data_IF_423308405068
#
_entry.id   IF_423308405068
#
_cell.length_a   1.000
_cell.length_b   1.000
_cell.length_c   1.000
_cell.angle_alpha   90.00
_cell.angle_beta   90.00
_cell.angle_gamma   90.00
#
_symmetry.space_group_name_H-M   'P 1'
#
loop_
_entity.id
_entity.type
_entity.pdbx_description
1 polymer ?
#
# COMPACT_ATOMS: atom_id res chain seq x y z
N UNK A 1 -9.40 -24.96 2.58
CA UNK A 1 -10.34 -25.71 1.91
C UNK A 1 -9.46 -26.76 0.76
N UNK A 2 -9.45 -27.63 1.55
CA UNK A 2 -8.20 -28.80 0.27
C UNK A 2 -9.27 -30.06 0.52
N UNK A 3 -10.36 -30.09 -0.44
CA UNK A 3 -11.32 -31.60 -0.56
C UNK A 3 -12.58 -31.83 -1.43
N UNK A 4 -11.33 -31.81 -2.65
CA UNK A 4 -11.97 -32.47 -4.06
C UNK A 4 -11.40 -33.53 -5.26
N UNK A 5 -10.26 -33.32 -4.89
CA UNK A 5 -8.88 -33.72 -5.82
C UNK A 5 -8.96 -35.16 -6.15
N UNK A 6 -9.65 -36.02 -4.92
CA UNK A 6 -9.32 -37.23 -4.66
C UNK A 6 -10.66 -38.55 -5.12
N UNK A 7 -11.23 -37.50 -5.73
CA UNK A 7 -13.08 -38.36 -6.69
C UNK A 7 -12.87 -38.93 -8.14
N UNK A 8 -11.85 -37.81 -8.40
CA UNK A 8 -11.29 -37.96 -10.39
C UNK A 8 -10.40 -39.45 -10.72
N UNK A 9 -9.33 -39.59 -9.66
CA UNK A 9 -9.10 -40.78 -10.20
C UNK A 9 -8.83 -42.28 -9.95
N UNK A 10 -10.39 -42.07 -9.05
CA UNK A 10 -11.02 -43.78 -8.58
C UNK A 10 -11.99 -43.42 -10.10
N UNK A 11 -12.36 -43.00 -11.34
CA UNK A 11 -13.11 -43.28 -12.19
C UNK A 11 -12.21 -43.37 -13.63
N UNK A 12 -11.00 -43.03 -13.63
CA UNK A 12 -10.04 -43.52 -15.03
C UNK A 12 -9.91 -44.52 -14.61
N UNK A 13 -9.35 -45.13 -13.70
CA UNK A 13 -8.78 -46.71 -13.80
C UNK A 13 -10.18 -47.20 -13.97
N UNK A 14 -11.31 -46.70 -13.41
CA UNK A 14 -12.75 -47.55 -14.02
C UNK A 14 -12.50 -47.75 -15.30
N UNK A 15 -12.60 -46.72 -16.19
CA UNK A 15 -12.89 -46.36 -17.35
C UNK A 15 -11.89 -47.08 -18.86
N UNK A 16 -10.26 -46.86 -18.08
CA UNK A 16 -9.56 -47.73 -18.96
C UNK A 16 -9.50 -49.37 -19.10
N UNK A 17 -10.36 -49.97 -17.50
CA UNK A 17 -10.74 -51.30 -17.89
C UNK A 17 -11.35 -51.43 -19.15
N UNK A 18 -12.19 -50.69 -19.00
CA UNK A 18 -13.61 -50.90 -20.05
C UNK A 18 -13.20 -50.59 -21.43
N UNK A 19 -12.06 -49.75 -22.11
CA UNK A 19 -11.58 -49.60 -23.19
C UNK A 19 -10.64 -50.74 -23.54
N UNK A 20 -9.59 -51.29 -22.70
CA UNK A 20 -8.68 -52.44 -23.60
C UNK A 20 -9.87 -53.94 -23.71
N UNK A 21 -11.12 -54.00 -23.43
CA UNK A 21 -11.60 -54.96 -23.64
C UNK A 21 -12.27 -55.74 -24.72
N UNK A 22 -11.93 -54.40 -26.30
CA UNK A 22 -12.55 -54.82 -27.47
C UNK A 22 -11.89 -54.76 -28.87
N UNK A 23 -10.57 -55.79 -28.80
CA UNK A 23 -9.94 -56.12 -29.57
C UNK A 23 -8.96 -57.19 -29.45
N UNK A 24 -9.44 -58.65 -29.09
CA UNK A 24 -9.04 -60.22 -29.72
C UNK A 24 -10.07 -60.58 -30.57
N UNK A 25 -10.23 -61.02 -31.82
CA UNK A 25 -11.05 -61.85 -32.26
C UNK A 25 -11.41 -63.44 -32.25
N UNK A 26 -12.20 -63.73 -31.99
CA UNK A 26 -12.73 -65.31 -32.42
C UNK A 26 -12.15 -66.04 -31.00
N UNK A 27 -13.39 -66.08 -30.05
CA UNK A 27 -12.87 -67.35 -29.07
C UNK A 27 -13.76 -67.09 -27.64
N UNK A 28 -14.60 -67.71 -27.22
CA UNK A 28 -14.95 -67.33 -26.22
C UNK A 28 -14.67 -67.81 -24.91
N UNK A 29 -14.28 -66.56 -24.42
CA UNK A 29 -13.65 -66.35 -23.28
C UNK A 29 -13.52 -64.92 -23.02
N UNK A 30 -14.79 -64.89 -22.00
CA UNK A 30 -15.26 -63.21 -21.45
C UNK A 30 -14.04 -63.74 -19.73
N UNK A 31 -12.50 -63.13 -19.68
CA UNK A 31 -12.18 -63.30 -18.97
C UNK A 31 -13.22 -63.04 -17.50
N UNK A 32 -12.95 -63.42 -16.45
CA UNK A 32 -13.58 -63.45 -14.99
C UNK A 32 -12.58 -62.35 -15.01
N UNK A 33 -13.48 -61.62 -13.52
CA UNK A 33 -12.67 -60.14 -13.38
C UNK A 33 -11.83 -60.73 -12.22
N UNK A 34 -11.39 -61.72 -11.62
CA UNK A 34 -10.47 -62.44 -11.00
C UNK A 34 -9.40 -63.27 -11.89
N UNK A 35 -9.65 -63.66 -13.10
CA UNK A 35 -8.59 -63.92 -14.10
C UNK A 35 -7.73 -62.89 -14.45
N UNK A 36 -8.20 -61.61 -14.99
CA UNK A 36 -7.75 -60.16 -15.21
C UNK A 36 -6.77 -59.58 -14.12
N UNK A 37 -7.55 -59.41 -12.83
CA UNK A 37 -6.63 -59.47 -11.00
C UNK A 37 -5.83 -60.48 -11.14
N UNK A 38 -5.34 -61.25 -11.48
CA UNK A 38 -4.24 -61.97 -11.23
C UNK A 38 -3.45 -62.24 -12.26
N UNK A 39 -4.17 -61.75 -13.37
CA UNK A 39 -3.20 -61.39 -14.75
C UNK A 39 -1.41 -60.54 -14.73
N UNK A 40 -0.67 -61.37 -14.70
CA UNK A 40 0.98 -60.98 -14.49
C UNK A 40 0.67 -59.51 -15.01
N UNK A 41 -0.12 -59.43 -15.96
CA UNK A 41 0.05 -57.45 -16.94
C UNK A 41 -0.67 -56.70 -15.76
N UNK A 42 -1.86 -57.28 -14.98
CA UNK A 42 -2.31 -56.63 -14.20
C UNK A 42 -1.76 -56.10 -12.47
N UNK A 43 -0.92 -57.25 -12.19
CA UNK A 43 0.01 -57.21 -11.31
C UNK A 43 0.86 -55.97 -11.67
N UNK A 44 1.74 -56.17 -12.76
CA UNK A 44 2.96 -55.35 -13.14
C UNK A 44 2.37 -54.01 -12.75
N UNK A 45 1.13 -53.61 -13.58
CA UNK A 45 -0.02 -52.12 -13.78
C UNK A 45 -0.03 -51.72 -12.15
N UNK A 46 -0.25 -52.77 -11.50
CA UNK A 46 -0.74 -52.12 -9.71
C UNK A 46 0.82 -52.03 -9.19
N UNK A 47 1.82 -52.52 -9.32
CA UNK A 47 3.29 -52.64 -8.90
C UNK A 47 3.78 -51.12 -8.99
N UNK A 48 4.32 -51.45 -11.12
CA UNK A 48 4.01 -49.74 -11.08
C UNK A 48 3.63 -48.43 -10.75
N UNK A 49 2.18 -48.77 -10.25
CA UNK A 49 1.19 -47.41 -10.13
C UNK A 49 1.55 -47.45 -8.29
N UNK A 50 1.90 -48.69 -7.43
CA UNK A 50 2.66 -48.40 -6.04
C UNK A 50 3.42 -47.90 -5.24
N UNK A 51 4.63 -48.20 -7.49
CA UNK A 51 5.87 -47.47 -6.89
C UNK A 51 5.90 -45.92 -7.14
N UNK A 52 5.18 -45.58 -8.06
CA UNK A 52 5.10 -44.07 -8.38
C UNK A 52 4.12 -43.28 -7.45
N UNK A 53 3.42 -44.16 -6.93
CA UNK A 53 2.75 -43.26 -5.51
C UNK A 53 3.70 -43.10 -4.21
N UNK A 54 4.34 -43.98 -4.28
CA UNK A 54 5.82 -43.71 -2.80
C UNK A 54 6.60 -42.92 -3.70
N UNK A 55 7.00 -43.22 -5.07
CA UNK A 55 7.79 -41.92 -5.54
C UNK A 55 7.64 -40.40 -5.58
N UNK A 56 6.02 -40.28 -5.80
CA UNK A 56 5.46 -39.11 -5.60
C UNK A 56 5.31 -38.49 -4.07
N UNK A 57 5.36 -39.71 -3.19
CA UNK A 57 5.23 -38.92 -1.61
C UNK A 57 6.65 -38.42 -1.55
N UNK A 58 7.74 -39.00 -1.85
CA UNK A 58 9.00 -38.71 -1.41
C UNK A 58 9.32 -37.30 -2.27
N UNK A 59 8.91 -37.14 -3.07
CA UNK A 59 9.14 -35.99 -4.04
C UNK A 59 8.59 -34.98 -3.14
N UNK A 60 7.01 -34.72 -3.00
CA UNK A 60 6.22 -34.08 -2.18
C UNK A 60 7.37 -33.59 -1.02
N UNK A 61 7.40 -34.37 -0.30
CA UNK A 61 8.73 -34.26 1.05
C UNK A 61 9.99 -33.70 0.81
N UNK A 62 10.81 -34.10 -0.39
CA UNK A 62 11.48 -33.08 -0.92
C UNK A 62 11.58 -31.84 -1.15
N UNK A 63 10.33 -31.58 -1.85
CA UNK A 63 9.40 -30.08 -2.29
C UNK A 63 9.42 -29.10 -0.74
N UNK A 64 8.86 -30.41 0.53
CA UNK A 64 8.31 -29.47 1.36
C UNK A 64 9.67 -29.03 2.01
N UNK A 65 10.55 -29.79 1.97
CA UNK A 65 11.88 -29.58 2.84
C UNK A 65 12.24 -28.48 2.33
N UNK A 66 12.04 -28.60 0.56
CA UNK A 66 13.50 -27.05 -0.10
C UNK A 66 12.72 -25.65 0.10
N UNK A 67 11.17 -25.86 0.34
CA UNK A 67 10.67 -24.77 0.23
C UNK A 67 10.54 -24.76 1.76
N UNK A 68 10.95 -25.05 2.48
CA UNK A 68 11.37 -24.52 4.37
C UNK A 68 12.57 -23.95 4.21
N UNK A 69 13.76 -24.53 3.57
CA UNK A 69 14.94 -23.79 3.09
C UNK A 69 14.91 -22.73 2.36
N UNK A 70 14.29 -22.59 0.95
CA UNK A 70 13.35 -21.26 0.86
C UNK A 70 12.85 -20.14 1.81
N UNK A 71 12.00 -20.61 2.20
CA UNK A 71 11.79 -19.73 3.52
C UNK A 71 12.95 -19.38 4.30
N UNK A 72 13.59 -19.79 4.79
CA UNK A 72 14.45 -19.54 5.73
C UNK A 72 15.47 -18.86 5.12
N UNK A 73 15.77 -19.28 3.65
CA UNK A 73 17.26 -17.91 3.33
C UNK A 73 16.21 -16.55 2.72
N UNK A 74 15.12 -16.76 2.35
CA UNK A 74 14.63 -15.60 2.31
C UNK A 74 14.19 -14.41 3.12
N UNK A 75 14.09 -15.27 4.76
CA UNK A 75 14.10 -14.53 5.89
C UNK A 75 15.42 -14.12 5.92
N UNK A 76 16.16 -14.80 6.17
CA UNK A 76 17.74 -14.04 6.43
C UNK A 76 17.97 -12.91 5.56
N UNK A 77 17.76 -13.11 3.94
CA UNK A 77 18.21 -12.42 3.06
C UNK A 77 17.48 -11.08 3.01
N UNK A 78 16.01 -11.25 3.27
CA UNK A 78 14.77 -10.33 3.21
C UNK A 78 15.77 -9.03 4.27
N UNK A 79 15.99 -9.98 5.98
CA UNK A 79 16.22 -8.76 7.08
C UNK A 79 18.05 -8.24 6.83
N UNK A 80 18.38 -8.71 5.88
CA UNK A 80 20.01 -7.98 5.42
C UNK A 80 19.48 -6.82 4.67
N UNK A 81 18.75 -7.32 3.33
CA UNK A 81 18.48 -6.23 2.35
C UNK A 81 17.57 -5.45 2.87
N UNK A 82 16.69 -5.20 4.12
CA UNK A 82 15.99 -4.18 4.50
C UNK A 82 16.68 -3.54 4.97
N UNK A 83 18.05 -4.02 5.90
CA UNK A 83 18.55 -3.22 7.18
C UNK A 83 19.52 -2.44 6.02
N UNK A 84 20.08 -2.93 4.61
CA UNK A 84 20.82 -1.89 3.78
C UNK A 84 20.12 -1.19 3.26
N UNK A 85 18.98 -1.33 2.89
CA UNK A 85 17.97 -0.43 2.25
C UNK A 85 17.44 0.78 3.06
N UNK A 86 17.49 0.05 4.46
CA UNK A 86 16.93 1.34 5.33
C UNK A 86 18.68 2.21 5.62
N UNK A 87 19.63 1.95 5.46
CA UNK A 87 20.95 2.44 5.92
C UNK A 87 20.99 3.25 4.47
N UNK A 88 20.72 3.07 3.39
CA UNK A 88 20.50 4.02 2.48
C UNK A 88 19.43 5.24 2.01
N UNK A 89 18.91 4.29 2.73
CA UNK A 89 17.74 5.80 2.83
C UNK A 89 17.86 6.66 4.20
N UNK A 90 18.61 6.40 5.38
CA UNK A 90 18.57 6.80 6.55
C UNK A 90 20.00 7.97 6.03
N UNK A 91 20.47 7.57 5.59
CA UNK A 91 21.78 8.55 5.30
C UNK A 91 21.48 9.48 3.53
N UNK A 92 20.41 9.21 3.21
CA UNK A 92 20.12 10.05 1.70
C UNK A 92 19.72 11.84 2.17
N UNK A 93 19.33 12.30 1.28
CA UNK A 93 18.91 13.65 1.20
C UNK A 93 17.74 13.26 0.56
N UNK A 94 16.70 12.91 0.76
CA UNK A 94 15.56 12.87 0.48
C UNK A 94 14.60 14.53 -0.22
N UNK A 95 14.74 14.77 -1.70
CA UNK A 95 14.51 16.08 -1.85
C UNK A 95 12.70 15.96 -2.21
N UNK A 96 12.45 15.11 -2.63
CA UNK A 96 11.20 14.63 -3.58
C UNK A 96 10.31 13.64 -2.84
N UNK A 97 9.21 13.44 -2.71
CA UNK A 97 8.43 12.53 -2.87
C UNK A 97 7.29 12.28 -4.12
N UNK A 98 7.33 11.40 -4.46
CA UNK A 98 6.29 10.79 -5.84
C UNK A 98 5.08 10.25 -5.30
N UNK A 99 4.08 10.29 -5.47
CA UNK A 99 2.94 9.45 -4.53
C UNK A 99 2.17 9.02 -6.30
N UNK A 100 1.82 7.91 -6.44
CA UNK A 100 0.72 7.55 -7.17
C UNK A 100 -0.32 6.27 -6.43
N UNK A 101 -1.42 6.34 -6.59
CA UNK A 101 -3.01 5.68 -6.85
C UNK A 101 -3.51 4.45 -7.70
N UNK A 102 -3.39 2.81 -7.28
CA UNK A 102 -3.80 2.26 -8.19
C UNK A 102 -5.27 2.64 -8.75
N UNK A 103 -6.13 3.39 -7.75
CA UNK A 103 -7.60 3.72 -8.17
C UNK A 103 -7.98 4.51 -9.04
N UNK A 104 -7.21 5.26 -8.72
CA UNK A 104 -7.60 6.61 -9.99
C UNK A 104 -6.35 6.41 -10.59
N UNK A 105 -6.89 6.35 -11.93
CA UNK A 105 -5.65 6.59 -12.97
C UNK A 105 -5.59 7.72 -13.06
N UNK A 106 -3.98 8.10 -13.40
CA UNK A 106 -3.70 9.44 -13.60
C UNK A 106 -3.32 10.34 -12.77
N UNK A 107 -3.63 10.03 -11.55
CA UNK A 107 -2.87 11.15 -10.69
C UNK A 107 -1.85 10.77 -9.80
N UNK A 108 -0.94 11.61 -10.16
CA UNK A 108 -0.13 11.51 -9.27
C UNK A 108 0.34 13.50 -8.90
N UNK A 109 1.18 12.88 -7.59
CA UNK A 109 1.73 14.38 -6.62
C UNK A 109 2.73 13.97 -6.63
N UNK A 110 3.87 15.18 -7.07
CA UNK A 110 5.24 15.24 -6.47
C UNK A 110 4.99 16.31 -4.73
N UNK A 111 5.57 15.94 -3.77
CA UNK A 111 6.14 17.20 -2.89
C UNK A 111 7.28 17.19 -2.33
N UNK A 112 7.90 18.19 -2.21
CA UNK A 112 9.02 18.66 -2.30
C UNK A 112 9.15 19.46 -0.58
N UNK A 113 8.28 19.22 0.24
CA UNK A 113 8.21 19.53 1.58
C UNK A 113 8.87 19.07 2.48
N UNK A 114 10.05 19.53 3.14
CA UNK A 114 10.88 18.54 4.03
C UNK A 114 10.48 18.05 4.99
N UNK A 115 9.37 18.60 5.51
CA UNK A 115 8.62 17.41 6.86
C UNK A 115 8.09 16.84 5.90
N UNK A 116 7.12 16.92 5.43
CA UNK A 116 7.01 15.64 4.19
C UNK A 116 7.76 14.59 4.17
N UNK A 117 9.17 14.76 3.07
CA UNK A 117 9.99 13.72 2.97
C UNK A 117 10.97 13.18 3.94
N UNK A 118 10.95 13.89 5.04
CA UNK A 118 11.25 13.60 6.52
C UNK A 118 10.40 12.21 7.07
N UNK A 119 8.99 12.52 6.72
CA UNK A 119 8.09 11.57 7.63
C UNK A 119 8.36 10.39 6.35
N UNK A 120 7.74 10.63 5.21
CA UNK A 120 7.81 9.21 4.41
C UNK A 120 9.38 8.43 4.56
N UNK A 121 10.73 9.11 4.23
CA UNK A 121 11.92 8.82 5.00
C UNK A 121 11.75 7.55 6.58
N UNK A 122 10.96 8.35 7.28
CA UNK A 122 10.65 7.69 8.86
C UNK A 122 9.62 6.46 8.29
N UNK A 123 8.93 6.17 7.24
CA UNK A 123 8.04 4.97 7.29
C UNK A 123 8.96 4.20 7.32
N UNK A 124 10.06 4.49 6.08
CA UNK A 124 11.24 3.72 5.53
C UNK A 124 11.78 3.07 6.59
N UNK A 125 12.82 3.70 6.72
CA UNK A 125 13.41 3.71 8.37
C UNK A 125 12.66 3.05 9.38
N UNK A 126 11.50 3.01 9.66
CA UNK A 126 11.04 2.67 10.53
C UNK A 126 10.63 1.68 10.68
N UNK A 127 9.99 0.85 9.71
CA UNK A 127 8.89 -0.04 9.35
C UNK A 127 9.58 -1.85 10.16
N UNK A 128 8.98 -2.68 9.95
CA UNK A 128 9.57 -4.16 11.14
C UNK A 128 8.64 -5.40 10.09
N UNK A 129 9.26 -6.04 9.63
CA UNK A 129 8.90 -7.22 8.80
C UNK A 129 7.77 -7.72 9.42
N UNK A 130 7.19 -8.41 8.43
CA UNK A 130 6.08 -9.29 9.14
C UNK A 130 6.07 -10.67 8.76
N UNK A 131 5.73 -11.55 10.12
CA UNK A 131 5.89 -13.21 9.39
C UNK A 131 4.42 -13.49 8.94
N UNK A 132 4.67 -14.32 8.43
CA UNK A 132 3.32 -15.15 7.94
C UNK A 132 2.76 -14.72 6.85
N UNK A 133 2.99 -13.25 6.38
CA UNK A 133 2.03 -12.39 5.23
C UNK A 133 2.72 -12.34 4.24
N UNK A 134 2.31 -12.60 2.44
CA UNK A 134 3.47 -12.49 1.63
C UNK A 134 2.73 -11.54 1.16
N UNK A 135 3.37 -10.75 -0.21
CA UNK A 135 2.85 -9.45 -0.79
C UNK A 135 1.86 -9.77 -1.64
N UNK A 136 1.53 -11.20 -2.00
CA UNK A 136 0.49 -11.36 -2.59
C UNK A 136 -0.78 -11.44 -1.84
N UNK A 137 -0.82 -12.14 -0.42
CA UNK A 137 -1.64 -11.94 0.32
C UNK A 137 -2.09 -10.05 0.66
N UNK A 138 -1.10 -9.63 0.82
CA UNK A 138 -1.81 -8.14 0.92
C UNK A 138 -2.20 -7.49 -0.34
N UNK A 139 -2.23 -7.17 -1.82
CA UNK A 139 -2.33 -7.14 -2.68
C UNK A 139 -3.81 -7.61 -2.95
N UNK A 140 -3.95 -8.83 -2.57
CA UNK A 140 -5.44 -9.54 -2.92
C UNK A 140 -6.21 -8.85 -1.71
N UNK A 141 -5.67 -8.78 -0.77
CA UNK A 141 -6.93 -8.03 0.49
C UNK A 141 -6.99 -6.86 0.09
N UNK A 142 -6.42 -5.80 -0.39
CA UNK A 142 -6.51 -4.66 -0.23
C UNK A 142 -6.15 -3.90 -1.83
N UNK A 143 -7.76 -3.30 -2.33
CA UNK A 143 -7.80 -2.87 -3.05
C UNK A 143 -7.06 -1.58 -3.71
N UNK A 144 -6.91 -1.05 -2.61
CA UNK A 144 -6.44 0.48 -3.14
C UNK A 144 -4.58 0.09 -2.40
N UNK A 145 -3.89 0.60 -3.21
CA UNK A 145 -2.21 1.13 -2.68
C UNK A 145 -1.93 2.34 -2.80
N UNK A 146 -0.96 2.54 -2.22
CA UNK A 146 -0.07 4.05 -2.88
C UNK A 146 1.19 3.43 -3.36
N UNK A 147 1.75 4.32 -4.13
CA UNK A 147 3.07 3.52 -5.11
C UNK A 147 3.87 5.07 -4.45
N UNK A 148 5.07 5.05 -3.38
CA UNK A 148 5.71 6.00 -3.30
C UNK A 148 7.33 5.98 -3.83
N UNK A 149 7.51 6.95 -4.46
CA UNK A 149 8.67 6.98 -4.45
C UNK A 149 9.74 8.29 -3.65
N UNK A 150 10.42 8.13 -3.39
CA UNK A 150 11.51 8.99 -2.36
C UNK A 150 12.66 9.10 -3.56
N UNK A 151 13.08 10.41 -3.48
CA UNK A 151 14.06 11.01 -4.42
C UNK A 151 14.90 11.59 -3.79
N UNK A 152 16.16 11.64 -3.88
CA UNK A 152 17.47 11.75 -3.39
C UNK A 152 17.79 12.95 -4.25
N UNK A 153 18.29 13.65 -3.97
CA UNK A 153 19.56 14.92 -4.44
C UNK A 153 20.41 14.29 -5.41
N UNK A 154 20.79 13.37 -5.68
CA UNK A 154 21.50 12.23 -6.94
C UNK A 154 20.89 11.77 -7.78
N UNK A 155 19.32 12.10 -7.65
CA UNK A 155 17.82 10.97 -8.40
C UNK A 155 18.10 9.86 -7.95
N UNK A 156 18.60 9.53 -6.91
CA UNK A 156 18.53 8.16 -6.53
C UNK A 156 16.76 8.02 -6.56
N UNK A 157 15.93 6.86 -6.47
CA UNK A 157 14.79 6.54 -5.97
C UNK A 157 14.84 5.30 -4.69
N UNK A 158 13.88 5.48 -4.38
CA UNK A 158 13.88 4.41 -3.27
C UNK A 158 12.10 4.10 -3.55
N UNK A 159 11.68 3.10 -4.08
CA UNK A 159 10.81 2.78 -4.84
C UNK A 159 9.71 1.62 -3.44
N UNK A 160 8.11 2.03 -2.83
CA UNK A 160 7.12 0.81 -2.24
C UNK A 160 6.44 1.26 -2.23
N UNK A 161 5.60 0.15 -2.12
CA UNK A 161 3.85 0.55 -1.83
C UNK A 161 3.38 0.31 -0.42
N UNK A 162 2.27 1.03 -0.57
CA UNK A 162 2.02 1.00 0.89
C UNK A 162 0.20 0.34 0.57
N UNK A 163 0.38 -0.58 1.29
CA UNK A 163 -1.58 -1.06 1.28
C UNK A 163 -2.40 -1.13 2.98
N UNK A 164 -3.46 -1.32 2.89
CA UNK A 164 -4.00 -0.48 4.03
C UNK A 164 -3.74 0.88 4.54
N UNK A 165 -3.29 0.78 5.44
CA UNK A 165 -2.74 1.57 6.37
C UNK A 165 -1.38 1.33 6.79
N UNK A 166 -0.89 0.30 6.57
CA UNK A 166 0.44 0.16 7.37
C UNK A 166 1.09 -0.77 6.86
N UNK A 167 0.83 -1.42 5.80
CA UNK A 167 1.69 -2.45 5.06
C UNK A 167 2.72 -2.42 4.06
N UNK A 168 3.71 -2.47 3.54
CA UNK A 168 4.69 -2.02 3.10
C UNK A 168 5.44 -3.16 2.14
N UNK A 169 5.48 -3.08 0.73
CA UNK A 169 5.87 -3.88 0.06
C UNK A 169 7.38 -3.37 -0.74
N UNK A 170 8.55 -3.78 -0.87
CA UNK A 170 9.56 -2.72 -1.33
C UNK A 170 10.09 -3.43 -2.87
N UNK A 171 9.98 -2.45 -3.75
CA UNK A 171 9.74 -2.87 -5.33
C UNK A 171 11.59 -3.69 -5.68
N UNK A 172 12.55 -2.99 -4.76
CA UNK A 172 13.80 -3.52 -4.75
C UNK A 172 14.62 -4.65 -4.13
N UNK A 173 13.73 -5.12 -2.82
CA UNK A 173 13.97 -6.07 -2.32
C UNK A 173 13.22 -7.09 -1.92
N UNK A 174 13.67 -8.30 -1.64
CA UNK A 174 13.34 -9.66 -1.90
C UNK A 174 11.45 -9.57 -0.86
N UNK A 175 10.63 -10.25 -1.73
CA UNK A 175 8.95 -10.14 -1.64
C UNK A 175 8.86 -10.50 -0.57
N UNK A 176 8.87 -9.40 0.62
CA UNK A 176 8.63 -9.54 1.92
C UNK A 176 7.68 -8.56 2.48
N UNK A 177 7.09 -8.58 3.60
CA UNK A 177 5.75 -7.42 3.76
C UNK A 177 6.55 -7.00 5.31
N UNK A 178 6.45 -5.91 4.99
CA UNK A 178 7.06 -4.48 6.57
C UNK A 178 5.48 -4.12 6.61
N UNK A 179 5.76 -3.58 8.14
CA UNK A 179 4.76 -2.58 8.58
C UNK A 179 5.03 -1.58 8.99
N UNK A 180 4.64 -0.41 8.86
CA UNK A 180 4.70 0.77 9.78
C UNK A 180 3.21 1.33 9.80
N UNK A 181 3.04 1.41 11.60
CA UNK A 181 1.31 2.31 11.87
C UNK A 181 1.41 3.29 10.73
N UNK A 182 0.53 3.83 10.48
CA UNK A 182 0.08 5.52 9.61
C UNK A 182 1.11 5.51 8.47
N UNK A 183 1.83 4.52 7.88
CA UNK A 183 2.24 4.76 6.22
C UNK A 183 1.37 5.36 5.42
N UNK A 184 0.09 5.23 5.20
CA UNK A 184 -0.97 5.46 4.40
C UNK A 184 -0.81 7.21 4.08
N UNK A 185 -0.60 7.37 5.84
CA UNK A 185 -1.28 8.89 5.88
C UNK A 185 -0.95 10.03 5.02
N UNK A 186 0.32 9.74 4.43
CA UNK A 186 0.54 10.92 3.33
C UNK A 186 -0.58 10.66 2.21
N UNK A 187 -0.41 9.40 1.94
CA UNK A 187 -0.85 9.26 0.53
C UNK A 187 -2.28 9.39 1.02
N UNK A 188 -2.93 8.78 1.77
CA UNK A 188 -4.80 9.20 2.47
C UNK A 188 -4.46 11.18 2.32
N UNK A 189 -3.54 11.84 2.62
CA UNK A 189 -3.92 13.39 2.50
C UNK A 189 -3.78 13.44 1.36
N UNK A 190 -3.11 13.07 0.31
CA UNK A 190 -2.43 13.55 -1.08
C UNK A 190 -3.63 13.09 -2.17
N UNK A 191 -4.52 11.97 -1.96
CA UNK A 191 -5.01 11.03 -2.81
C UNK A 191 -6.69 10.55 -2.05
N UNK A 192 -7.30 10.52 -2.48
CA UNK A 192 -8.79 10.34 -2.17
C UNK A 192 -9.03 9.50 -3.79
N UNK A 193 -10.10 9.03 -3.34
CA UNK A 193 -10.38 7.73 -4.73
C UNK A 193 -11.70 8.07 -4.78
N UNK A 194 -12.69 9.03 -4.00
CA UNK A 194 -14.41 8.70 -4.43
C UNK A 194 -14.80 9.66 -4.64
N UNK A 195 -14.30 10.72 -5.02
CA UNK A 195 -14.91 12.59 -5.77
C UNK A 195 -14.45 13.17 -4.31
N UNK A 196 -13.97 14.32 -5.34
CA UNK A 196 -13.13 15.74 -4.52
C UNK A 196 -14.83 16.06 -3.05
N UNK A 197 -14.87 15.57 -2.27
CA UNK A 197 -15.62 15.80 -1.43
C UNK A 197 -16.38 17.28 -1.37
N UNK A 198 -17.19 17.58 -2.05
CA UNK A 198 -17.71 18.72 -1.92
C UNK A 198 -17.65 19.78 -0.49
N UNK A 199 -17.36 20.17 -0.34
CA UNK A 199 -16.98 21.10 1.24
C UNK A 199 -18.59 22.14 1.03
N UNK A 200 -19.29 22.24 2.12
CA UNK A 200 -20.21 23.63 1.99
C UNK A 200 -18.98 24.97 2.55
N UNK A 201 -18.28 25.17 2.82
CA UNK A 201 -17.25 25.76 3.37
C UNK A 201 -15.57 25.84 3.25
N UNK A 202 -14.72 26.44 3.09
CA UNK A 202 -13.51 25.99 3.27
C UNK A 202 -12.77 26.06 5.11
N UNK A 203 -13.61 26.08 5.79
CA UNK A 203 -13.17 26.04 7.13
C UNK A 203 -13.74 24.17 6.98
N UNK A 204 -14.81 23.84 6.98
CA UNK A 204 -14.98 22.49 6.64
C UNK A 204 -13.89 21.21 5.59
N UNK A 205 -13.63 22.02 4.70
CA UNK A 205 -12.27 21.45 3.89
C UNK A 205 -10.96 21.26 4.57
N UNK A 206 -11.00 22.28 5.75
CA UNK A 206 -9.75 22.71 6.66
C UNK A 206 -10.00 21.14 7.65
N UNK A 207 -11.10 21.38 8.53
CA UNK A 207 -11.61 20.36 9.02
C UNK A 207 -10.76 19.26 8.87
N UNK A 208 -11.36 18.57 7.82
CA UNK A 208 -11.08 17.54 6.86
C UNK A 208 -9.53 16.84 6.46
N UNK A 209 -8.79 18.00 6.54
CA UNK A 209 -7.22 17.99 6.04
C UNK A 209 -6.26 17.03 7.03
N UNK A 210 -5.84 15.83 6.73
CA UNK A 210 -5.05 14.89 7.30
C UNK A 210 -3.99 15.06 7.78
N UNK A 211 -3.09 15.90 7.37
CA UNK A 211 -1.41 16.89 7.34
C UNK A 211 -1.73 18.61 7.35
N UNK A 212 -1.27 18.75 8.42
CA UNK A 212 -0.62 20.34 7.99
C UNK A 212 0.73 20.73 8.07
N UNK A 213 1.54 21.00 6.96
CA UNK A 213 2.65 21.71 7.06
C UNK A 213 2.96 22.72 6.59
N UNK A 214 4.12 23.18 7.63
CA UNK A 214 4.82 24.39 7.90
C UNK A 214 6.02 24.06 7.01
N UNK A 215 7.00 24.44 7.12
CA UNK A 215 8.10 24.88 6.62
C UNK A 215 9.15 23.52 7.68
N UNK A 216 9.01 23.70 8.70
CA UNK A 216 9.84 23.43 9.84
C UNK A 216 9.09 21.84 10.50
N UNK A 217 7.62 22.02 10.36
CA UNK A 217 7.32 20.73 10.77
C UNK A 217 5.89 20.70 10.46
N UNK A 218 5.69 19.11 10.30
CA UNK A 218 4.35 18.32 10.63
C UNK A 218 3.27 18.01 10.96
N UNK A 219 2.08 18.69 10.90
CA UNK A 219 1.42 18.01 12.17
C UNK A 219 0.01 17.57 11.43
N UNK A 220 -0.84 16.67 12.02
CA UNK A 220 -2.21 16.23 11.99
C UNK A 220 -3.78 16.52 12.36
N UNK A 221 -4.47 16.25 11.90
CA UNK A 221 -6.00 16.60 12.01
C UNK A 221 -6.40 17.30 12.86
N UNK A 222 -5.97 16.92 14.22
CA UNK A 222 -6.22 17.66 15.06
C UNK A 222 -5.69 19.00 15.29
N UNK A 223 -4.98 19.42 14.88
CA UNK A 223 -4.27 20.51 14.09
C UNK A 223 -5.39 21.38 13.06
N UNK A 224 -6.03 20.89 12.74
CA UNK A 224 -6.66 21.22 11.22
C UNK A 224 -8.16 21.84 11.68
N UNK A 225 -8.60 20.54 12.83
CA UNK A 225 -10.15 20.48 12.98
C UNK A 225 -10.16 22.20 14.23
N UNK A 226 -8.75 22.48 15.24
CA UNK A 226 -8.79 23.31 15.74
C UNK A 226 -8.48 24.71 14.94
N UNK A 227 -7.87 24.88 13.61
CA UNK A 227 -7.84 26.04 13.09
C UNK A 227 -8.85 26.01 12.42
N UNK A 228 -9.32 25.06 11.66
CA UNK A 228 -10.99 25.24 11.13
C UNK A 228 -12.26 26.36 11.98
N UNK A 229 -12.29 25.63 13.22
CA UNK A 229 -12.97 26.38 14.74
C UNK A 229 -12.85 27.71 13.95
N UNK A 230 -11.35 28.62 14.10
CA UNK A 230 -11.07 29.76 14.16
C UNK A 230 -11.30 30.44 13.04
N UNK A 231 -10.98 29.97 11.93
CA UNK A 231 -11.66 30.55 9.94
C UNK A 231 -13.44 30.64 10.21
N UNK A 232 -14.23 29.72 10.61
CA UNK A 232 -15.25 29.62 10.43
C UNK A 232 -16.47 31.07 11.22
N UNK A 233 -15.20 31.33 12.12
CA UNK A 233 -15.64 32.89 12.61
C UNK A 233 -15.25 33.92 12.04
N UNK A 234 -13.99 34.02 11.32
CA UNK A 234 -13.62 34.06 10.47
C UNK A 234 -14.32 35.34 9.49
N UNK A 235 -14.56 36.72 9.84
CA UNK A 235 -14.83 37.82 8.94
C UNK A 235 -14.54 38.11 7.55
N UNK A 236 -14.72 37.80 6.42
CA UNK A 236 -14.34 37.86 4.84
C UNK A 236 -14.37 39.30 4.77
N UNK A 237 -13.26 39.75 4.18
CA UNK A 237 -12.78 40.70 3.88
C UNK A 237 -13.54 40.73 2.34
N UNK A 238 -13.98 41.67 1.98
CA UNK A 238 -14.66 42.82 0.47
C UNK A 238 -14.10 44.24 -0.04
N UNK A 239 -14.03 44.02 -1.29
CA UNK A 239 -13.60 45.57 -2.06
C UNK A 239 -12.40 46.03 -1.91
N UNK A 240 -11.79 47.14 -1.60
CA UNK A 240 -10.70 47.27 -1.87
C UNK A 240 -9.75 46.69 -0.33
N UNK A 241 -10.42 46.11 0.73
CA UNK A 241 -9.51 45.37 1.52
C UNK A 241 -8.95 43.40 1.16
N UNK A 242 -9.66 43.50 -0.35
CA UNK A 242 -9.37 42.13 -0.72
C UNK A 242 -7.81 41.84 -1.51
N UNK A 243 -6.78 42.66 -1.31
CA UNK A 243 -5.59 42.73 -1.86
C UNK A 243 -4.26 43.05 -0.97
N UNK A 244 -4.18 42.28 -0.73
CA UNK A 244 -2.65 42.67 0.69
C UNK A 244 -1.23 41.94 -0.13
N UNK A 245 -0.08 42.73 0.24
CA UNK A 245 1.08 42.09 0.23
C UNK A 245 1.00 41.13 1.03
N UNK A 246 1.73 39.98 1.04
CA UNK A 246 1.45 38.84 1.72
C UNK A 246 2.87 37.79 1.28
N UNK A 247 3.71 38.63 0.89
CA UNK A 247 5.49 38.04 0.18
C UNK A 247 6.37 37.41 1.30
N UNK A 248 5.92 38.50 2.67
CA UNK A 248 6.39 38.62 4.36
C UNK A 248 5.63 37.23 5.44
N UNK A 249 4.50 36.49 4.90
CA UNK A 249 3.74 36.26 5.48
C UNK A 249 4.27 34.17 5.93
N UNK A 250 3.73 34.11 6.77
CA UNK A 250 4.23 32.20 6.90
C UNK A 250 2.72 31.60 6.08
N UNK A 251 3.39 30.70 5.34
CA UNK A 251 2.67 29.68 4.62
C UNK A 251 2.41 28.28 5.74
N UNK A 252 1.06 27.85 5.97
CA UNK A 252 0.81 26.86 6.05
C UNK A 252 -0.05 25.59 5.29
N UNK A 253 0.37 24.78 4.86
CA UNK A 253 -0.05 24.01 3.62
C UNK A 253 -1.17 22.85 3.78
N UNK A 254 -2.61 22.70 4.34
CA UNK A 254 -3.26 21.95 4.23
C UNK A 254 -3.68 20.95 3.50
N UNK A 255 -3.42 19.38 3.44
CA UNK A 255 -3.44 18.89 2.19
C UNK A 255 -4.70 17.81 2.96
N UNK A 256 -5.82 18.12 1.90
CA UNK A 256 -7.15 17.52 1.99
C UNK A 256 -7.78 16.54 0.53
N UNK A 257 -7.65 14.98 0.68
CA UNK A 257 -7.79 14.55 -0.37
C UNK A 257 -7.51 15.28 -1.86
N UNK A 258 -6.00 15.46 -1.76
CA UNK A 258 -5.67 15.77 -2.98
C UNK A 258 -5.63 16.95 -3.56
N UNK A 259 -6.00 17.96 -2.51
CA UNK A 259 -6.73 19.43 -2.82
C UNK A 259 -5.22 20.18 -1.73
N UNK A 260 -4.74 21.12 -2.43
CA UNK A 260 -4.01 21.43 -1.13
C UNK A 260 -4.57 22.96 -0.76
N UNK A 261 -4.59 23.45 0.24
CA UNK A 261 -5.11 24.76 0.48
C UNK A 261 -4.19 25.54 1.33
N UNK A 262 -3.80 26.53 1.22
CA UNK A 262 -2.96 27.53 2.10
C UNK A 262 -3.31 28.33 3.17
N UNK A 263 -3.19 28.77 4.08
CA UNK A 263 -3.13 29.48 5.06
C UNK A 263 -2.03 30.53 5.17
N UNK A 264 -2.44 31.67 4.64
CA UNK A 264 -1.07 32.70 4.81
C UNK A 264 -1.25 33.58 6.28
N UNK A 265 -0.50 33.83 7.07
CA UNK A 265 -0.41 33.97 8.24
C UNK A 265 0.47 35.58 8.23
N UNK A 266 0.34 36.11 8.51
CA UNK A 266 1.00 37.77 8.74
C UNK A 266 1.03 38.59 10.10
N UNK A 267 1.69 39.70 9.99
CA UNK A 267 1.53 40.53 11.67
C UNK A 267 0.47 40.73 11.63
N UNK A 268 -0.29 41.67 11.04
CA UNK A 268 -1.90 41.84 10.97
C UNK A 268 -3.39 40.86 11.82
N UNK A 269 -4.03 41.29 11.59
CA UNK A 269 -5.09 40.29 12.81
C UNK A 269 -6.04 40.04 11.30
N UNK A 270 -5.29 39.54 10.10
CA UNK A 270 -6.34 39.63 8.68
C UNK A 270 -4.90 38.12 8.23
N UNK A 271 -6.13 37.14 7.65
CA UNK A 271 -5.61 35.95 7.48
C UNK A 271 -6.00 35.69 6.05
N UNK A 272 -5.08 35.11 4.83
CA UNK A 272 -5.34 34.70 3.74
C UNK A 272 -5.47 33.12 3.65
N UNK A 273 -6.59 33.10 2.86
CA UNK A 273 -6.55 31.97 2.40
C UNK A 273 -6.89 31.81 0.79
N UNK A 274 -5.55 30.47 0.61
CA UNK A 274 -5.31 30.38 -1.02
C UNK A 274 -6.14 28.41 -1.17
N UNK A 275 -6.68 29.17 -1.89
CA UNK A 275 -7.44 27.60 -3.12
C UNK A 275 -6.47 26.78 -3.53
N UNK A 276 -6.86 25.77 -4.55
CA UNK A 276 -5.52 25.05 -5.41
C UNK A 276 -5.67 25.61 -6.57
N UNK A 277 -6.67 26.80 -7.01
CA UNK A 277 -6.24 27.46 -8.12
C UNK A 277 -5.26 28.76 -7.97
N UNK A 278 -4.95 28.75 -6.77
CA UNK A 278 -3.65 30.34 -6.26
C UNK A 278 -5.02 31.63 -5.85
N UNK A 279 -6.09 31.12 -6.06
CA UNK A 279 -7.00 32.10 -5.76
C UNK A 279 -7.33 32.46 -4.16
N UNK A 280 -7.03 33.81 -3.66
CA UNK A 280 -6.64 34.33 -2.12
C UNK A 280 -8.22 34.76 -2.05
N UNK A 281 -8.89 34.76 -0.93
CA UNK A 281 -9.79 35.47 0.14
C UNK A 281 -8.93 35.70 1.26
N UNK A 282 -9.31 36.88 2.09
CA UNK A 282 -8.94 37.73 3.14
C UNK A 282 -9.66 37.50 4.21
N UNK A 283 -9.23 37.37 5.54
CA UNK A 283 -10.71 37.48 6.31
C UNK A 283 -9.79 37.86 7.87
N UNK A 284 -10.42 38.87 8.34
CA UNK A 284 -10.82 39.81 9.35
C UNK A 284 -10.51 38.28 10.73
N UNK A 285 -9.77 38.49 11.71
CA UNK A 285 -9.55 37.92 12.98
C UNK A 285 -9.48 39.00 14.14
N UNK A 286 -9.49 38.31 15.43
CA UNK A 286 -9.67 39.07 16.40
C UNK A 286 -7.94 38.90 16.61
N UNK A 287 -7.17 39.26 17.81
CA UNK A 287 -5.94 39.05 18.34
C UNK A 287 -5.91 38.11 18.92
N UNK A 288 -7.00 37.73 19.75
CA UNK A 288 -7.56 36.34 20.69
C UNK A 288 -6.99 35.26 19.00
N UNK A 289 -7.94 35.13 17.75
CA UNK A 289 -7.74 33.94 17.45
C UNK A 289 -6.33 33.76 16.98
N UNK A 290 -5.99 35.07 16.83
CA UNK A 290 -4.57 35.07 15.84
C UNK A 290 -3.57 34.33 16.82
N UNK A 291 -3.46 34.85 18.40
CA UNK A 291 -2.45 34.27 19.45
C UNK A 291 -2.65 32.58 18.81
N UNK A 292 -4.13 32.21 18.96
CA UNK A 292 -4.21 31.23 19.05
C UNK A 292 -3.91 29.91 17.50
N UNK A 293 -3.66 30.77 16.46
CA UNK A 293 -3.76 30.64 14.98
C UNK A 293 -2.09 30.01 15.84
N UNK A 294 -1.28 31.04 15.60
CA UNK A 294 0.04 30.96 16.42
C UNK A 294 0.79 29.57 16.59
N UNK A 295 -0.13 30.23 18.13
CA UNK A 295 0.07 28.65 18.97
C UNK A 295 0.02 26.94 18.22
N UNK A 296 -1.40 27.43 17.92
CA UNK A 296 -1.81 25.74 16.87
C UNK A 296 -0.72 25.29 15.64
N UNK A 297 -0.42 26.28 15.13
CA UNK A 297 0.82 26.33 14.13
C UNK A 297 2.34 26.13 14.19
N UNK A 298 2.59 26.97 15.36
CA UNK A 298 4.02 26.67 15.64
C UNK A 298 4.41 25.00 16.15
#
# INVERSE_FOLDING_TARGET
>A
MEGNHMKGAKYILTAAVIAMSSVVMTGCFKPSKDAVVESKYYQSLKDERDKLSVQLKEEKKKTNSLNKKIKAIHATSGDQKIADYKSRVKDSRIIKVDFATNTIKNQSFAVTNIPVCKYVKKIVTGCNRMIGITPTDVEKRYKQSYSYALIDEDNTTFEFKVYGDSYIVFDEIPENVYAYNGASTVGDALIDAKEQKNYSNVAARIADAQIVVTDKKMKFNDTAIKVSKIIEKAKKLSGKDATLDIASWNEYRFYTSGTLTKILLGDRTVIGIEDKNGKQTFYQISDKQKKNLKKYMK
#
